data_IF_992140198101
#
_entry.id   IF_992140198101
#
_cell.length_a   1.000
_cell.length_b   1.000
_cell.length_c   1.000
_cell.angle_alpha   90.00
_cell.angle_beta   90.00
_cell.angle_gamma   90.00
#
_symmetry.space_group_name_H-M   'P 1'
#
loop_
_entity.id
_entity.type
_entity.pdbx_description
1 polymer ?
#
# COMPACT_ATOMS: atom_id res chain seq x y z
N UNK A 1 -35.02 8.10 -62.89
CA UNK A 1 -35.30 9.03 -62.06
C UNK A 1 -35.30 8.37 -60.32
N UNK A 2 -34.75 8.71 -59.69
CA UNK A 2 -34.01 9.50 -58.88
C UNK A 2 -32.90 8.79 -57.93
N UNK A 3 -31.62 9.63 -57.94
CA UNK A 3 -30.69 9.88 -57.27
C UNK A 3 -30.82 9.98 -55.58
N UNK A 4 -29.59 9.91 -55.02
CA UNK A 4 -29.02 10.40 -53.72
C UNK A 4 -30.16 10.52 -52.44
N UNK A 5 -29.39 10.10 -51.62
CA UNK A 5 -27.88 10.96 -50.73
C UNK A 5 -27.43 9.69 -49.60
N UNK A 6 -26.08 9.19 -50.11
CA UNK A 6 -25.09 8.73 -49.21
C UNK A 6 -24.86 10.08 -48.16
N UNK A 7 -24.61 10.31 -46.61
CA UNK A 7 -24.06 11.15 -46.30
C UNK A 7 -23.49 10.33 -45.17
N UNK A 8 -21.97 10.56 -45.43
CA UNK A 8 -21.23 10.85 -44.12
C UNK A 8 -21.39 10.22 -42.73
N UNK A 9 -21.47 9.52 -42.24
CA UNK A 9 -21.86 9.48 -40.40
C UNK A 9 -19.91 8.65 -40.15
N UNK A 10 -18.79 9.24 -39.94
CA UNK A 10 -17.84 8.81 -40.06
C UNK A 10 -16.56 9.74 -39.85
N UNK A 11 -16.79 11.02 -39.11
CA UNK A 11 -16.40 11.55 -38.75
C UNK A 11 -16.33 12.35 -37.46
N UNK A 12 -16.93 11.77 -36.48
CA UNK A 12 -16.97 12.17 -35.20
C UNK A 12 -16.35 11.11 -34.35
N UNK A 13 -16.44 9.80 -34.49
CA UNK A 13 -15.61 9.30 -33.49
C UNK A 13 -13.92 9.02 -33.32
N UNK A 14 -12.87 9.84 -34.06
CA UNK A 14 -11.89 10.06 -33.59
C UNK A 14 -11.24 11.29 -32.92
N UNK A 15 -12.17 12.15 -32.44
CA UNK A 15 -11.72 13.63 -32.13
C UNK A 15 -11.77 13.36 -30.53
N UNK A 16 -12.93 12.52 -29.78
CA UNK A 16 -13.05 11.77 -28.20
C UNK A 16 -12.16 11.29 -28.03
N UNK A 17 -11.21 10.09 -28.15
CA UNK A 17 -10.30 9.89 -27.65
C UNK A 17 -9.07 10.16 -27.52
N UNK A 18 -8.56 11.30 -28.14
CA UNK A 18 -7.42 11.95 -27.78
C UNK A 18 -7.25 13.12 -26.62
N UNK A 19 -8.45 13.42 -26.35
CA UNK A 19 -8.74 14.48 -25.53
C UNK A 19 -8.30 13.62 -23.35
N UNK A 20 -8.90 12.76 -23.53
CA UNK A 20 -8.58 12.03 -22.54
C UNK A 20 -7.19 11.20 -22.65
N UNK A 21 -6.18 11.48 -23.26
CA UNK A 21 -5.06 10.83 -23.57
C UNK A 21 -3.90 12.05 -22.55
N UNK A 22 -3.94 13.65 -23.01
CA UNK A 22 -3.16 14.44 -22.38
C UNK A 22 -3.09 14.90 -20.98
N UNK A 23 -4.46 14.46 -20.41
CA UNK A 23 -4.08 14.67 -19.06
C UNK A 23 -3.78 14.22 -18.04
N UNK A 24 -3.92 13.06 -18.59
CA UNK A 24 -3.03 11.61 -17.69
C UNK A 24 -1.59 11.35 -17.76
N UNK A 25 -1.09 11.92 -18.73
CA UNK A 25 0.44 11.78 -19.48
C UNK A 25 1.50 12.96 -18.43
N UNK A 26 0.40 13.65 -18.47
CA UNK A 26 1.48 15.31 -17.72
C UNK A 26 2.47 15.24 -16.37
N UNK A 27 1.45 14.28 -15.11
CA UNK A 27 1.94 14.14 -13.77
C UNK A 27 3.21 12.76 -14.00
N UNK A 28 3.04 11.63 -14.11
CA UNK A 28 3.45 11.01 -14.58
C UNK A 28 5.13 10.48 -15.46
N UNK A 29 4.35 11.46 -16.42
CA UNK A 29 5.69 12.33 -17.66
C UNK A 29 7.03 12.50 -16.82
N UNK A 30 6.45 13.92 -16.13
CA UNK A 30 7.43 14.53 -15.49
C UNK A 30 8.34 13.67 -14.36
N UNK A 31 8.22 12.33 -14.13
CA UNK A 31 8.95 11.20 -13.22
C UNK A 31 10.21 11.28 -14.10
N UNK A 32 11.71 11.07 -13.57
CA UNK A 32 12.53 10.17 -14.17
C UNK A 32 12.26 9.09 -14.88
N UNK A 33 13.14 8.59 -15.61
CA UNK A 33 12.32 7.26 -16.79
C UNK A 33 12.38 5.83 -15.81
N UNK A 34 13.44 5.86 -14.92
CA UNK A 34 13.46 4.55 -14.39
C UNK A 34 12.17 4.27 -13.33
N UNK A 35 12.15 5.59 -12.81
CA UNK A 35 10.67 5.51 -11.54
C UNK A 35 9.56 5.02 -12.42
N UNK A 36 9.45 5.55 -13.87
CA UNK A 36 8.37 5.31 -14.68
C UNK A 36 8.32 3.91 -14.90
N UNK A 37 9.20 3.24 -15.60
CA UNK A 37 8.92 2.22 -16.32
C UNK A 37 9.36 1.00 -14.80
N UNK A 38 9.69 1.60 -13.67
CA UNK A 38 9.72 0.72 -12.55
C UNK A 38 8.58 0.59 -11.77
N UNK A 39 7.83 1.52 -11.49
CA UNK A 39 7.03 1.63 -10.43
C UNK A 39 5.48 2.13 -11.44
N UNK A 40 5.40 2.60 -12.86
CA UNK A 40 4.81 3.10 -13.33
C UNK A 40 3.74 2.32 -14.36
N UNK A 41 4.85 1.10 -14.93
CA UNK A 41 4.27 0.38 -15.74
C UNK A 41 2.66 0.01 -15.80
N UNK A 42 2.35 0.23 -17.03
CA UNK A 42 0.51 -0.30 -16.97
C UNK A 42 0.38 -1.33 -16.77
N UNK A 43 1.07 -2.41 -16.74
CA UNK A 43 1.33 -4.07 -16.81
C UNK A 43 1.06 -4.18 -14.90
N UNK A 44 1.73 -3.52 -14.34
CA UNK A 44 1.78 -3.68 -13.27
C UNK A 44 1.17 -2.39 -12.07
N UNK A 45 0.00 -1.73 -13.11
CA UNK A 45 -1.07 -1.02 -12.05
C UNK A 45 -1.84 -0.83 -11.97
N UNK A 46 -2.84 -0.89 -11.08
CA UNK A 46 -3.85 -1.04 -10.50
C UNK A 46 -4.93 0.02 -11.20
N UNK A 47 -5.70 -0.68 -12.13
CA UNK A 47 -6.09 0.67 -13.49
C UNK A 47 -6.90 1.57 -12.76
N UNK A 48 -7.79 1.28 -11.64
CA UNK A 48 -8.78 2.16 -10.61
C UNK A 48 -7.15 3.21 -9.74
N UNK A 49 -5.71 2.72 -9.93
CA UNK A 49 -4.92 3.80 -8.99
C UNK A 49 -4.69 5.73 -10.04
N UNK A 50 -5.65 6.23 -9.20
CA UNK A 50 -5.44 8.13 -9.89
C UNK A 50 -3.64 7.99 -10.11
N UNK A 51 -3.27 8.46 -11.25
CA UNK A 51 -2.09 8.71 -11.90
C UNK A 51 -1.99 9.95 -12.65
N UNK A 52 -2.73 10.89 -12.56
CA UNK A 52 -2.88 12.26 -12.84
C UNK A 52 -1.67 12.96 -12.17
N UNK A 53 -1.99 14.59 -12.71
CA UNK A 53 -0.99 15.45 -12.19
C UNK A 53 -1.71 15.49 -10.94
N UNK A 54 -0.88 16.25 -9.62
CA UNK A 54 -1.68 16.63 -8.21
C UNK A 54 -2.68 17.51 -8.40
N UNK A 55 -3.31 17.70 -7.46
CA UNK A 55 -4.25 19.36 -7.85
C UNK A 55 -2.90 20.36 -6.34
N UNK A 56 -2.44 19.80 -5.83
CA UNK A 56 -1.16 20.17 -4.91
C UNK A 56 0.35 20.83 -5.50
N UNK A 57 0.39 20.80 -6.63
CA UNK A 57 1.37 20.90 -7.83
C UNK A 57 2.07 22.42 -6.97
N UNK A 58 1.23 23.55 -7.40
CA UNK A 58 0.95 25.01 -7.04
C UNK A 58 0.44 25.41 -5.23
N UNK A 59 -0.23 24.35 -5.03
CA UNK A 59 -0.39 24.74 -3.77
C UNK A 59 0.52 25.36 -2.53
N UNK A 60 -0.53 26.08 -1.50
CA UNK A 60 0.47 26.81 -0.37
C UNK A 60 -0.22 26.92 0.39
N UNK A 61 0.48 26.62 1.54
CA UNK A 61 -0.06 26.42 3.15
C UNK A 61 -0.88 27.93 3.14
N UNK A 62 -1.97 27.95 3.86
CA UNK A 62 -2.94 29.21 4.63
C UNK A 62 -1.88 30.07 5.66
N UNK A 63 -0.78 29.33 6.04
CA UNK A 63 -0.46 29.75 7.25
C UNK A 63 1.00 28.80 7.48
N UNK A 64 2.04 29.62 7.85
CA UNK A 64 3.29 28.94 8.10
C UNK A 64 2.95 27.58 9.83
N UNK A 65 4.07 26.77 9.41
CA UNK A 65 4.23 26.08 11.13
C UNK A 65 3.62 26.49 12.41
N UNK A 66 3.68 26.19 13.25
CA UNK A 66 3.13 24.50 13.92
C UNK A 66 1.66 24.10 13.61
N UNK A 67 1.69 23.10 12.08
CA UNK A 67 0.62 22.71 12.32
C UNK A 67 -0.04 21.92 12.94
N UNK A 68 -1.61 21.94 12.91
CA UNK A 68 -2.43 20.63 13.30
C UNK A 68 -2.70 19.63 12.32
N UNK A 69 -2.41 18.40 12.44
CA UNK A 69 -2.88 17.57 11.41
C UNK A 69 -3.92 16.59 12.24
N UNK A 70 -4.73 15.96 11.04
CA UNK A 70 -5.56 15.19 11.49
C UNK A 70 -5.04 13.75 10.96
N UNK A 71 -5.64 12.93 11.70
CA UNK A 71 -5.33 11.13 10.95
C UNK A 71 -6.84 10.66 11.17
N UNK A 72 -7.45 10.53 9.96
CA UNK A 72 -8.42 9.79 10.16
C UNK A 72 -8.23 7.96 9.66
N UNK A 73 -8.22 7.26 10.78
CA UNK A 73 -7.41 5.50 10.73
C UNK A 73 -9.13 5.22 10.46
N UNK A 74 -9.10 4.32 9.71
CA UNK A 74 -10.29 3.44 9.32
C UNK A 74 -9.95 1.78 10.23
N UNK A 75 -9.12 1.77 10.45
CA UNK A 75 -8.54 0.07 10.73
C UNK A 75 -7.47 0.09 12.28
N UNK A 76 -8.01 -0.47 13.18
CA UNK A 76 -6.89 -0.73 14.12
C UNK A 76 -6.78 -2.14 14.92
N UNK A 77 -7.46 -3.56 13.82
CA UNK A 77 -7.75 -4.63 14.18
C UNK A 77 -6.27 -5.72 14.07
N UNK A 78 -5.09 -4.90 14.10
CA UNK A 78 -4.03 -6.44 13.85
C UNK A 78 -3.06 -5.10 14.42
N UNK A 79 -1.36 -6.13 14.59
CA UNK A 79 -0.43 -5.92 15.06
C UNK A 79 0.71 -4.82 14.43
N UNK A 80 0.12 -5.27 12.83
CA UNK A 80 0.58 -3.78 12.17
C UNK A 80 0.20 -2.45 12.08
N UNK A 81 -0.97 -2.61 12.64
CA UNK A 81 -1.64 -0.90 13.07
C UNK A 81 -1.08 -0.44 14.33
N UNK A 82 -0.95 -1.59 15.18
CA UNK A 82 -0.53 -1.19 16.83
C UNK A 82 0.66 -0.50 16.33
N UNK A 83 1.57 -1.17 15.18
CA UNK A 83 2.98 -0.89 15.36
C UNK A 83 3.10 0.54 14.39
N UNK A 84 1.92 0.87 13.59
CA UNK A 84 2.15 1.99 13.06
C UNK A 84 1.34 3.45 13.92
N UNK A 85 0.87 2.78 14.90
CA UNK A 85 0.56 3.99 15.80
C UNK A 85 1.47 4.12 16.84
N UNK A 86 2.13 3.03 17.33
CA UNK A 86 3.02 2.96 18.14
C UNK A 86 4.49 4.38 17.58
N UNK A 87 4.97 4.02 15.98
CA UNK A 87 5.24 5.12 15.43
C UNK A 87 5.52 6.52 15.33
N UNK A 88 4.12 6.47 14.63
CA UNK A 88 2.92 8.12 14.78
C UNK A 88 3.47 8.51 16.59
N UNK A 89 2.86 7.98 17.21
CA UNK A 89 2.85 8.69 18.31
C UNK A 89 4.07 8.88 19.24
N UNK A 90 5.15 7.65 19.32
CA UNK A 90 6.56 7.88 19.91
C UNK A 90 7.24 8.00 19.22
N UNK A 91 7.44 8.62 17.83
CA UNK A 91 8.38 8.64 16.91
C UNK A 91 7.94 9.99 16.37
N UNK A 92 7.41 9.90 15.08
CA UNK A 92 7.13 11.09 14.30
C UNK A 92 7.01 12.10 15.03
N UNK A 93 4.99 11.54 15.71
CA UNK A 93 4.80 12.97 16.92
C UNK A 93 5.84 14.08 17.29
N UNK A 94 6.84 13.51 18.26
CA UNK A 94 7.98 14.08 19.13
C UNK A 94 8.38 14.46 18.45
N UNK A 95 8.99 13.63 17.18
CA UNK A 95 10.45 14.46 16.27
C UNK A 95 10.19 15.83 15.33
N UNK A 96 8.58 15.92 15.41
CA UNK A 96 7.96 16.64 14.34
C UNK A 96 7.49 17.92 15.17
N UNK A 97 7.35 17.90 16.88
CA UNK A 97 7.00 18.59 17.71
C UNK A 97 8.03 19.28 18.19
N UNK A 98 9.40 18.68 18.02
CA UNK A 98 10.75 19.03 18.82
C UNK A 98 11.21 20.11 17.56
N UNK A 99 11.00 20.22 16.07
CA UNK A 99 11.47 20.85 15.00
C UNK A 99 10.51 21.97 15.12
N UNK A 100 9.03 22.28 15.80
CA UNK A 100 8.70 23.14 15.45
C UNK A 100 7.90 23.42 14.92
N UNK A 101 7.69 21.78 13.99
CA UNK A 101 6.60 22.23 12.81
C UNK A 101 5.33 21.44 12.90
N UNK A 102 4.93 20.84 13.88
CA UNK A 102 3.92 20.14 14.42
C UNK A 102 2.92 20.90 15.49
N UNK A 103 1.79 21.17 15.55
CA UNK A 103 1.40 21.59 16.88
C UNK A 103 0.92 20.33 17.72
N UNK A 104 -0.33 19.56 17.04
CA UNK A 104 -0.89 18.33 17.47
C UNK A 104 -1.20 17.44 16.12
N UNK A 105 -1.33 16.75 17.01
CA UNK A 105 -2.50 15.31 16.01
C UNK A 105 -3.65 14.73 16.24
N UNK A 106 -4.49 15.11 15.78
CA UNK A 106 -6.05 14.35 16.11
C UNK A 106 -6.16 13.51 15.30
N UNK A 107 -5.98 12.40 16.07
CA UNK A 107 -6.78 11.20 15.71
C UNK A 107 -7.82 10.01 15.91
N UNK A 108 -8.10 9.95 14.82
CA UNK A 108 -10.06 9.31 15.13
C UNK A 108 -9.55 8.07 14.32
N UNK A 109 -10.53 6.94 14.41
CA UNK A 109 -10.87 5.85 13.98
C UNK A 109 -12.07 5.06 14.38
N UNK A 110 -12.82 5.03 12.93
CA UNK A 110 -13.79 4.74 12.01
C UNK A 110 -14.50 2.68 12.48
N UNK A 111 -13.08 2.05 12.74
CA UNK A 111 -13.52 0.90 12.65
C UNK A 111 -14.24 0.00 11.44
N UNK A 112 -13.61 0.63 10.37
CA UNK A 112 -13.76 -0.32 8.76
C UNK A 112 -15.08 0.35 8.26
N UNK A 113 -15.66 1.47 9.07
CA UNK A 113 -17.02 2.17 9.14
C UNK A 113 -16.86 3.06 8.40
N UNK A 114 -17.51 3.20 6.79
CA UNK A 114 -17.26 4.71 5.89
C UNK A 114 -18.62 5.71 6.31
N UNK A 115 -19.28 5.68 6.70
CA UNK A 115 -20.06 6.67 7.16
C UNK A 115 -19.41 7.20 8.60
N UNK A 116 -18.93 6.33 9.49
CA UNK A 116 -18.28 7.03 10.62
C UNK A 116 -16.82 7.83 9.70
N UNK A 117 -16.27 6.96 9.13
CA UNK A 117 -14.91 7.83 8.91
C UNK A 117 -15.19 9.30 8.27
N UNK A 118 -16.25 9.15 6.92
CA UNK A 118 -16.38 10.49 6.53
C UNK A 118 -17.51 11.65 7.91
N UNK A 119 -17.66 11.47 8.66
CA UNK A 119 -18.82 12.04 9.65
C UNK A 119 -17.28 12.70 10.77
N UNK A 120 -15.95 11.77 10.95
CA UNK A 120 -14.67 12.02 11.63
C UNK A 120 -14.01 13.27 10.81
N UNK A 121 -14.12 12.54 9.38
CA UNK A 121 -13.52 13.74 8.93
C UNK A 121 -13.81 15.06 8.83
N UNK A 122 -15.12 15.04 8.37
CA UNK A 122 -15.92 16.30 8.56
C UNK A 122 -15.70 17.37 10.05
N UNK A 123 -15.37 16.58 10.93
CA UNK A 123 -15.19 17.33 11.90
C UNK A 123 -13.78 17.55 12.09
N UNK A 124 -13.03 17.04 11.29
CA UNK A 124 -11.35 17.52 11.36
C UNK A 124 -11.50 18.72 10.35
N UNK A 125 -12.10 18.75 9.31
CA UNK A 125 -12.23 19.81 8.54
C UNK A 125 -12.59 20.93 9.27
N UNK A 126 -14.15 20.77 10.20
CA UNK A 126 -14.51 21.73 10.74
C UNK A 126 -13.91 22.42 12.09
N UNK A 127 -12.84 21.58 12.65
CA UNK A 127 -11.92 21.86 13.66
C UNK A 127 -10.80 22.83 13.16
N UNK A 128 -10.14 22.76 11.54
CA UNK A 128 -9.51 23.47 10.68
C UNK A 128 -8.00 22.84 10.70
N UNK A 129 -8.24 22.01 10.79
CA UNK A 129 -6.61 20.64 10.79
C UNK A 129 -5.83 21.92 9.61
N UNK A 130 -4.72 21.86 9.53
CA UNK A 130 -4.14 22.02 8.05
C UNK A 130 -3.40 20.74 7.05
N UNK A 131 -3.92 19.84 7.32
CA UNK A 131 -3.90 18.29 6.61
C UNK A 131 -4.71 17.55 7.21
N UNK A 132 -4.66 16.21 6.54
CA UNK A 132 -5.88 15.14 7.15
C UNK A 132 -4.56 13.76 6.10
N UNK A 133 -4.65 12.86 7.04
CA UNK A 133 -3.91 11.87 6.57
C UNK A 133 -4.62 10.55 6.61
N UNK A 134 -5.37 9.93 5.87
CA UNK A 134 -6.45 9.01 5.62
C UNK A 134 -5.34 7.59 5.51
N UNK A 135 -6.45 7.00 6.46
CA UNK A 135 -5.81 5.03 6.13
C UNK A 135 -6.85 4.30 5.87
N UNK A 136 -6.70 3.44 4.90
CA UNK A 136 -7.24 2.25 4.35
C UNK A 136 -8.64 2.28 4.07
N UNK A 137 -9.29 3.24 3.99
CA UNK A 137 -10.74 2.86 3.83
C UNK A 137 -10.87 2.43 2.27
N UNK A 138 -12.45 2.15 1.95
CA UNK A 138 -13.04 2.27 0.81
C UNK A 138 -12.51 3.23 -0.11
N UNK A 139 -12.04 2.99 -1.26
CA UNK A 139 -11.27 3.70 -2.41
C UNK A 139 -12.21 4.67 -2.71
N UNK A 140 -13.44 4.72 -2.73
CA UNK A 140 -14.73 5.98 -3.57
C UNK A 140 -15.14 6.47 -2.09
N UNK A 141 -15.33 6.16 -1.24
CA UNK A 141 -16.48 6.69 -0.09
C UNK A 141 -15.99 8.24 0.15
N UNK A 142 -15.28 7.81 0.45
CA UNK A 142 -14.69 9.22 1.24
C UNK A 142 -14.44 10.67 0.04
N UNK A 143 -14.44 10.34 -1.43
CA UNK A 143 -14.48 11.48 -2.74
C UNK A 143 -14.73 12.84 -2.59
N UNK A 144 -16.40 12.71 -1.97
CA UNK A 144 -16.98 13.76 -1.76
C UNK A 144 -16.40 14.62 -0.21
N UNK A 145 -16.39 13.87 0.64
CA UNK A 145 -15.06 14.87 2.03
C UNK A 145 -13.79 15.43 1.38
N UNK A 146 -13.06 14.41 0.71
CA UNK A 146 -11.82 15.18 -0.06
C UNK A 146 -12.06 15.95 -0.62
N UNK A 147 -13.07 16.03 -1.63
CA UNK A 147 -13.40 17.30 -2.14
C UNK A 147 -13.63 18.96 -0.90
N UNK A 148 -14.60 18.75 -0.01
CA UNK A 148 -14.68 19.38 0.84
C UNK A 148 -13.93 20.25 1.59
N UNK A 149 -12.71 19.02 1.63
CA UNK A 149 -11.17 19.27 2.71
C UNK A 149 -10.53 20.18 1.36
N UNK A 150 -10.19 20.50 0.65
CA UNK A 150 -9.68 20.70 -0.61
C UNK A 150 -10.33 22.37 -0.70
N UNK A 151 -11.53 22.21 -0.89
CA UNK A 151 -12.08 23.83 -1.25
C UNK A 151 -11.75 24.12 0.11
N UNK A 152 -11.70 24.12 1.01
CA UNK A 152 -11.30 24.82 2.59
C UNK A 152 -9.95 24.81 2.41
N UNK A 153 -9.33 24.26 1.71
CA UNK A 153 -7.76 23.91 1.59
C UNK A 153 -6.87 23.72 2.62
N UNK A 154 -7.62 22.25 2.43
CA UNK A 154 -6.60 21.27 3.26
C UNK A 154 -6.80 19.87 2.59
N UNK A 155 -5.39 20.18 2.83
CA UNK A 155 -4.63 19.10 1.56
C UNK A 155 -5.00 17.69 2.16
N UNK A 156 -5.38 16.44 1.59
CA UNK A 156 -5.91 15.10 2.06
C UNK A 156 -4.58 13.96 1.66
N UNK A 157 -3.99 13.24 2.24
CA UNK A 157 -3.46 12.43 2.45
C UNK A 157 -3.81 10.98 2.50
N UNK A 158 -3.53 9.95 1.46
CA UNK A 158 -4.19 8.52 1.63
C UNK A 158 -2.56 7.94 2.10
N UNK A 159 -2.37 7.01 3.34
CA UNK A 159 -1.59 6.29 3.51
C UNK A 159 -2.10 4.41 3.28
N UNK A 160 -1.18 4.09 2.97
CA UNK A 160 -1.09 2.30 2.90
C UNK A 160 -3.02 1.98 2.32
N UNK A 161 -2.79 2.15 0.34
CA UNK A 161 -3.75 2.32 -0.11
C UNK A 161 -4.12 3.34 -1.05
N UNK A 162 -5.12 4.01 -2.01
CA UNK A 162 -5.39 4.61 -2.35
C UNK A 162 -6.95 5.12 -2.17
N UNK A 163 -7.18 6.64 -2.46
CA UNK A 163 -8.63 7.22 -2.90
C UNK A 163 -8.69 7.16 -4.38
N UNK A 164 -9.57 7.39 -4.50
CA UNK A 164 -9.75 7.47 -6.29
C UNK A 164 -10.10 9.14 -6.18
N UNK A 165 -10.30 9.97 -5.47
CA UNK A 165 -10.29 11.21 -5.46
C UNK A 165 -9.36 11.81 -6.39
N UNK A 166 -9.47 13.19 -6.95
CA UNK A 166 -8.35 13.74 -7.80
C UNK A 166 -8.01 14.94 -7.14
N UNK A 167 -8.25 15.04 -5.86
CA UNK A 167 -8.11 16.09 -4.40
C UNK A 167 -7.53 14.91 -3.16
N UNK A 168 -7.04 14.02 -3.57
CA UNK A 168 -5.54 13.55 -3.04
C UNK A 168 -4.74 13.40 -2.89
N UNK A 169 -3.70 13.17 -2.04
CA UNK A 169 -1.96 12.62 -2.88
C UNK A 169 -1.95 11.49 -1.87
N UNK A 170 -1.98 10.16 -2.78
CA UNK A 170 -1.56 8.64 -2.53
C UNK A 170 -0.60 8.61 -2.28
N UNK A 171 0.12 7.74 -1.26
CA UNK A 171 1.07 7.32 -0.84
C UNK A 171 1.31 5.84 -0.39
N UNK A 172 1.93 5.27 -1.12
CA UNK A 172 1.78 3.49 -0.95
C UNK A 172 3.23 3.17 -1.48
N UNK A 173 3.36 1.98 -0.63
CA UNK A 173 4.19 0.76 -2.09
C UNK A 173 3.36 0.64 -3.06
N UNK A 174 3.58 0.07 -4.52
CA UNK A 174 2.57 -0.36 -5.15
C UNK A 174 2.33 -1.70 -4.99
N UNK A 175 0.98 -2.20 -4.59
CA UNK A 175 0.46 -3.48 -4.39
C UNK A 175 -0.09 -4.14 -5.74
N UNK A 176 -0.33 -3.79 -6.55
CA UNK A 176 -0.26 -4.74 -7.64
C UNK A 176 1.19 -5.33 -8.19
N UNK A 177 2.44 -4.46 -8.03
CA UNK A 177 3.66 -5.04 -8.24
C UNK A 177 4.09 -5.91 -7.14
N UNK A 178 3.86 -5.29 -5.93
CA UNK A 178 4.02 -6.57 -4.79
C UNK A 178 3.15 -7.73 -5.10
N UNK A 179 2.10 -7.75 -5.69
CA UNK A 179 1.47 -9.36 -5.28
C UNK A 179 1.93 -10.29 -6.61
N UNK A 180 2.34 -9.35 -7.80
CA UNK A 180 2.84 -9.70 -9.05
C UNK A 180 4.28 -10.82 -8.74
N UNK A 181 5.07 -9.79 -7.75
CA UNK A 181 6.52 -10.35 -7.36
C UNK A 181 6.10 -11.47 -6.26
N UNK A 182 5.39 -11.34 -5.43
CA UNK A 182 4.92 -12.59 -4.67
C UNK A 182 4.20 -13.77 -5.41
N UNK A 183 3.53 -13.42 -6.49
CA UNK A 183 3.08 -14.49 -7.26
C UNK A 183 4.24 -15.14 -7.93
N UNK A 184 5.12 -14.28 -8.70
CA UNK A 184 6.27 -14.60 -9.21
C UNK A 184 6.77 -15.66 -8.56
N UNK A 185 7.63 -15.31 -7.73
CA UNK A 185 8.37 -16.05 -5.96
C UNK A 185 7.88 -16.96 -6.07
N UNK A 186 6.45 -17.56 -5.50
CA UNK A 186 5.95 -18.38 -5.46
C UNK A 186 5.83 -19.81 -6.68
N UNK A 187 5.85 -18.88 -7.77
CA UNK A 187 5.81 -20.26 -8.97
C UNK A 187 6.85 -20.56 -9.40
N UNK A 188 8.34 -20.25 -8.79
CA UNK A 188 9.81 -20.12 -8.87
C UNK A 188 9.96 -21.30 -8.04
N UNK A 189 9.42 -20.83 -6.66
CA UNK A 189 10.11 -21.64 -5.43
C UNK A 189 9.31 -23.13 -5.41
N UNK A 190 7.74 -23.33 -5.94
CA UNK A 190 7.50 -24.45 -6.05
C UNK A 190 7.59 -25.40 -7.58
N UNK A 191 9.09 -24.83 -8.48
CA UNK A 191 9.21 -25.32 -9.67
C UNK A 191 8.58 -24.88 -10.87
N UNK A 192 7.58 -23.71 -11.02
CA UNK A 192 6.61 -23.48 -12.20
C UNK A 192 5.06 -24.61 -12.19
N UNK A 193 4.70 -25.12 -11.33
CA UNK A 193 3.51 -26.50 -11.10
C UNK A 193 3.51 -26.57 -9.84
N UNK A 194 1.75 -26.98 -9.94
CA UNK A 194 1.91 -27.66 -8.51
C UNK A 194 0.14 -26.68 -8.30
N UNK A 195 0.23 -26.77 -7.02
CA UNK A 195 -1.29 -26.36 -6.86
C UNK A 195 -0.99 -24.92 -5.34
N UNK A 196 -1.49 -24.35 -5.19
CA UNK A 196 -1.32 -22.93 -4.60
C UNK A 196 -2.53 -22.14 -4.20
N UNK A 197 -2.84 -22.55 -2.68
CA UNK A 197 -3.66 -21.32 -2.06
C UNK A 197 -3.85 -20.02 -2.09
N UNK A 198 -4.67 -18.96 -1.99
CA UNK A 198 -4.33 -17.52 -1.73
C UNK A 198 -5.05 -17.17 -0.51
N UNK A 199 -4.42 -16.46 0.06
CA UNK A 199 -4.79 -15.79 1.10
C UNK A 199 -4.86 -14.17 1.48
N UNK A 200 -5.97 -13.66 0.75
CA UNK A 200 -6.60 -12.41 0.79
C UNK A 200 -6.71 -11.32 2.32
N UNK A 201 -6.25 -10.24 2.34
CA UNK A 201 -6.25 -9.33 3.15
C UNK A 201 -7.65 -9.01 3.07
N UNK A 202 -8.38 -7.74 3.51
CA UNK A 202 -9.90 -7.56 3.64
C UNK A 202 -10.35 -7.06 2.03
N UNK A 203 -10.98 -8.00 1.70
CA UNK A 203 -11.46 -7.93 0.62
C UNK A 203 -12.47 -6.26 0.55
N UNK A 204 -12.43 -5.92 -1.05
CA UNK A 204 -13.13 -4.40 -1.02
C UNK A 204 -11.96 -3.14 -0.75
N UNK A 205 -10.79 -3.71 -0.12
CA UNK A 205 -10.01 -2.19 -0.24
C UNK A 205 -8.98 -2.34 -1.26
N UNK A 206 -8.65 -1.07 -1.23
CA UNK A 206 -7.73 -0.76 -2.34
C UNK A 206 -6.30 -1.74 -2.81
N UNK A 207 -5.72 -1.74 -1.19
CA UNK A 207 -4.01 -2.80 -0.91
C UNK A 207 -4.55 -4.27 -1.05
N UNK A 208 -5.55 -4.93 -0.70
CA UNK A 208 -6.12 -6.04 -0.92
C UNK A 208 -6.07 -6.47 -1.95
N UNK A 209 -7.13 -5.60 -2.93
CA UNK A 209 -7.59 -6.13 -4.04
C UNK A 209 -6.61 -5.57 -5.64
N UNK A 210 -5.22 -4.63 -4.86
CA UNK A 210 -4.77 -4.78 -5.81
C UNK A 210 -3.16 -6.04 -5.88
N UNK A 211 -2.93 -6.22 -4.68
CA UNK A 211 -2.42 -7.58 -4.27
C UNK A 211 -2.53 -8.59 -4.98
N UNK A 212 -3.46 -8.92 -4.54
CA UNK A 212 -4.39 -10.65 -5.28
C UNK A 212 -4.16 -10.21 -6.83
N UNK A 213 -5.09 -9.03 -7.62
CA UNK A 213 -4.54 -9.09 -8.65
C UNK A 213 -3.19 -9.27 -9.47
N UNK A 214 -2.21 -8.75 -8.99
CA UNK A 214 -0.89 -8.91 -8.94
C UNK A 214 -0.47 -10.17 -8.92
N UNK A 215 -0.75 -10.95 -7.97
CA UNK A 215 -0.66 -12.65 -7.55
C UNK A 215 -1.14 -13.16 -8.85
N UNK A 216 -2.79 -13.40 -9.02
CA UNK A 216 -3.11 -13.79 -9.76
C UNK A 216 -2.88 -13.82 -11.66
N UNK A 217 -2.41 -12.30 -11.84
CA UNK A 217 -1.40 -12.09 -12.73
C UNK A 217 -0.23 -13.00 -12.97
N UNK A 218 0.68 -12.85 -12.03
CA UNK A 218 1.36 -13.92 -12.22
C UNK A 218 1.40 -15.14 -12.17
N UNK A 219 0.98 -16.02 -11.42
CA UNK A 219 0.58 -17.22 -11.67
C UNK A 219 -0.32 -17.52 -12.30
N UNK A 220 -0.96 -16.90 -13.47
CA UNK A 220 -1.37 -17.09 -14.95
C UNK A 220 -0.33 -17.28 -15.92
N UNK A 221 1.02 -16.96 -15.55
CA UNK A 221 1.93 -16.80 -16.42
C UNK A 221 2.36 -18.38 -16.25
N UNK A 222 2.14 -19.23 -15.56
CA UNK A 222 2.62 -20.91 -15.34
C UNK A 222 1.36 -21.49 -15.64
N UNK A 223 1.41 -22.16 -16.93
CA UNK A 223 0.21 -23.04 -17.20
C UNK A 223 -0.13 -23.90 -16.10
N UNK A 224 1.24 -24.63 -15.62
CA UNK A 224 1.28 -25.92 -14.88
C UNK A 224 1.07 -25.52 -13.14
N UNK A 225 0.79 -24.03 -12.72
CA UNK A 225 0.34 -23.88 -11.77
C UNK A 225 -1.71 -23.39 -11.44
N UNK A 226 -1.78 -24.39 -10.37
CA UNK A 226 -3.16 -24.28 -10.32
C UNK A 226 -3.56 -23.36 -8.59
N UNK A 227 -4.69 -22.70 -8.51
CA UNK A 227 -4.70 -22.01 -7.93
C UNK A 227 -5.99 -22.48 -7.21
N UNK A 228 -5.85 -23.24 -6.05
CA UNK A 228 -6.76 -24.44 -5.86
C UNK A 228 -8.09 -23.97 -4.91
N UNK A 229 -7.81 -22.44 -4.35
CA UNK A 229 -8.62 -22.10 -2.79
C UNK A 229 -8.07 -20.46 -3.40
N UNK A 230 -9.49 -19.37 -2.45
CA UNK A 230 -8.84 -18.24 -1.85
C UNK A 230 -9.63 -18.13 -0.70
N UNK A 231 -9.14 -17.74 0.10
CA UNK A 231 -9.50 -17.63 1.63
C UNK A 231 -9.32 -15.74 1.91
N UNK A 232 -10.53 -15.20 2.72
CA UNK A 232 -10.03 -13.66 3.49
C UNK A 232 -8.99 -13.97 4.68
N UNK A 233 -8.13 -14.09 4.46
CA UNK A 233 -7.06 -13.67 6.21
C UNK A 233 -7.38 -12.45 6.90
N UNK A 234 -7.80 -11.34 6.53
CA UNK A 234 -8.70 -10.61 7.05
C UNK A 234 -7.90 -9.35 7.57
N UNK A 235 -6.46 -9.71 6.87
CA UNK A 235 -5.20 -8.97 7.95
C UNK A 235 -4.64 -8.98 9.21
N UNK A 236 -5.20 -10.49 10.09
CA UNK A 236 -5.54 -11.15 11.05
C UNK A 236 -4.86 -12.60 11.36
N UNK A 237 -4.11 -13.10 11.60
CA UNK A 237 -3.37 -13.89 12.16
C UNK A 237 -4.39 -14.96 12.50
N UNK A 238 -5.22 -14.70 13.31
CA UNK A 238 -6.80 -15.77 13.94
C UNK A 238 -7.40 -15.24 13.02
N UNK A 239 -7.86 -15.16 12.09
CA UNK A 239 -8.90 -15.08 11.41
C UNK A 239 -8.05 -16.33 10.23
N UNK A 240 -6.90 -15.57 9.59
CA UNK A 240 -6.19 -16.39 8.37
C UNK A 240 -5.70 -18.10 9.13
N UNK A 241 -5.48 -18.47 9.98
CA UNK A 241 -5.21 -19.35 10.93
C UNK A 241 -6.74 -20.35 10.80
N UNK A 242 -7.60 -19.65 11.25
CA UNK A 242 -8.88 -20.72 11.00
C UNK A 242 -9.63 -20.85 9.84
N UNK A 243 -9.41 -19.77 8.96
CA UNK A 243 -9.90 -19.86 7.49
C UNK A 243 -8.95 -20.94 6.84
N UNK A 244 -7.19 -20.99 6.61
CA UNK A 244 -6.76 -22.18 6.28
C UNK A 244 -6.77 -23.40 6.16
N UNK A 245 -7.16 -23.42 8.23
CA UNK A 245 -7.11 -24.61 9.10
C UNK A 245 -8.68 -24.88 8.06
N UNK A 246 -9.65 -24.43 8.25
CA UNK A 246 -11.03 -24.87 7.33
C UNK A 246 -10.78 -25.48 6.21
N UNK A 247 -9.90 -24.83 5.13
CA UNK A 247 -9.69 -25.10 3.78
C UNK A 247 -8.70 -26.42 3.66
N UNK A 248 -7.88 -26.59 4.29
CA UNK A 248 -7.23 -27.62 4.57
C UNK A 248 -7.55 -28.87 5.24
N UNK A 249 -8.63 -29.02 6.06
CA UNK A 249 -9.37 -29.81 6.60
C UNK A 249 -10.71 -30.48 5.36
N UNK A 250 -10.85 -29.33 4.58
CA UNK A 250 -11.98 -29.65 3.18
C UNK A 250 -11.42 -30.18 2.07
N UNK A 251 -9.97 -29.95 1.85
CA UNK A 251 -9.58 -29.45 0.53
C UNK A 251 -8.31 -31.42 0.90
N UNK A 252 -8.28 -32.10 1.12
CA UNK A 252 -7.33 -33.02 1.08
C UNK A 252 -6.41 -32.96 -0.23
N UNK A 253 -6.65 -32.73 -1.10
CA UNK A 253 -5.67 -32.73 -1.97
C UNK A 253 -4.18 -32.00 -1.92
N UNK A 254 -3.69 -32.44 -2.80
CA UNK A 254 -2.28 -31.57 -2.86
C UNK A 254 -1.89 -30.47 -2.67
N UNK A 255 -0.93 -29.59 -1.63
CA UNK A 255 -0.64 -28.54 -2.20
C UNK A 255 0.79 -27.93 -1.97
N UNK A 256 1.01 -27.07 -2.88
CA UNK A 256 2.65 -26.94 -2.93
C UNK A 256 3.13 -25.56 -2.37
N UNK A 257 2.35 -24.56 -2.22
CA UNK A 257 2.64 -23.51 -2.00
C UNK A 257 1.52 -22.77 -1.42
N UNK A 258 1.63 -21.39 -0.48
CA UNK A 258 0.36 -20.67 0.29
C UNK A 258 1.08 -19.06 -0.48
N UNK A 259 0.33 -18.62 -1.19
CA UNK A 259 0.68 -16.89 -1.44
C UNK A 259 -0.31 -16.34 -0.58
N UNK A 260 0.20 -15.84 1.17
CA UNK A 260 -0.50 -14.51 1.61
C UNK A 260 -0.12 -13.50 1.65
N UNK A 261 -1.19 -12.61 1.81
CA UNK A 261 -0.43 -11.68 2.02
C UNK A 261 -0.22 -10.54 3.53
N UNK A 262 0.49 -9.88 3.68
CA UNK A 262 1.38 -9.68 4.77
C UNK A 262 0.18 -9.56 6.39
N UNK A 263 0.31 -9.53 7.30
CA UNK A 263 -0.31 -9.67 8.91
C UNK A 263 -0.99 -10.57 8.40
N UNK A 264 -1.05 -12.00 8.30
CA UNK A 264 -1.80 -12.81 8.28
C UNK A 264 -1.04 -14.54 7.91
N UNK A 265 0.64 -14.22 7.55
CA UNK A 265 1.81 -14.98 7.55
C UNK A 265 1.64 -16.20 8.67
N UNK A 266 1.57 -15.66 9.58
CA UNK A 266 2.00 -16.61 11.13
C UNK A 266 1.02 -17.09 11.38
N UNK A 267 -0.08 -16.53 11.11
CA UNK A 267 -1.62 -17.54 11.27
C UNK A 267 -1.47 -18.71 10.10
N UNK A 268 -1.21 -18.60 9.05
CA UNK A 268 -1.08 -19.66 7.61
C UNK A 268 -0.30 -20.71 8.07
N UNK A 269 1.09 -20.13 8.29
CA UNK A 269 1.86 -20.81 9.10
C UNK A 269 1.57 -21.77 10.51
N UNK A 270 0.65 -21.04 11.17
CA UNK A 270 -0.21 -21.68 12.28
C UNK A 270 -0.69 -22.74 11.91
N UNK A 271 -1.78 -22.63 10.94
CA UNK A 271 -2.10 -23.47 10.19
C UNK A 271 -2.02 -24.65 9.27
N UNK A 272 -1.20 -24.88 8.84
CA UNK A 272 -0.13 -25.76 8.14
C UNK A 272 0.00 -26.32 9.10
N UNK A 273 1.08 -26.33 10.58
CA UNK A 273 2.20 -26.97 11.41
C UNK A 273 1.02 -27.92 12.26
N UNK A 274 -0.23 -26.99 12.17
CA UNK A 274 -1.50 -28.03 13.22
C UNK A 274 -1.92 -29.36 12.31
N UNK A 275 -2.00 -28.84 11.09
CA UNK A 275 -2.57 -29.43 10.37
C UNK A 275 -2.25 -31.02 10.10
N UNK A 276 -0.88 -31.25 10.41
CA UNK A 276 -0.05 -32.54 9.93
C UNK A 276 0.33 -32.84 8.63
N UNK A 277 0.00 -31.59 7.86
CA UNK A 277 0.08 -31.70 6.32
C UNK A 277 1.93 -31.42 6.23
N UNK A 278 2.45 -31.92 5.15
CA UNK A 278 3.97 -31.55 4.64
C UNK A 278 3.63 -30.06 4.65
N UNK A 279 4.49 -29.52 5.18
CA UNK A 279 5.19 -27.71 5.06
C UNK A 279 5.64 -27.78 3.68
N UNK A 280 4.85 -26.60 3.12
CA UNK A 280 4.49 -25.84 1.71
C UNK A 280 5.38 -24.65 1.88
N UNK A 281 5.97 -23.64 0.94
CA UNK A 281 6.29 -22.32 1.15
C UNK A 281 5.32 -21.95 1.51
N UNK A 282 5.32 -20.78 2.15
CA UNK A 282 4.95 -19.69 2.55
C UNK A 282 4.90 -18.09 2.10
N UNK A 283 4.56 -17.17 1.66
CA UNK A 283 4.97 -16.09 1.09
C UNK A 283 4.92 -15.01 2.82
N UNK A 284 6.08 -14.61 2.85
CA UNK A 284 6.28 -13.71 4.11
C UNK A 284 6.24 -12.63 4.03
N UNK A 285 5.82 -11.60 4.80
CA UNK A 285 5.74 -9.85 4.74
C UNK A 285 6.82 -9.42 5.78
N UNK A 286 6.78 -9.51 7.05
CA UNK A 286 7.71 -8.95 8.07
C UNK A 286 7.42 -9.22 9.55
N UNK A 287 6.59 -9.76 9.86
CA UNK A 287 6.17 -10.70 11.08
C UNK A 287 7.24 -10.92 11.44
N UNK A 288 7.81 -10.93 12.80
CA UNK A 288 9.02 -11.40 13.14
C UNK A 288 9.19 -12.98 13.91
N UNK A 289 7.56 -13.41 14.55
CA UNK A 289 7.35 -14.76 14.32
C UNK A 289 7.68 -15.68 12.79
N UNK A 290 7.09 -15.45 11.95
CA UNK A 290 7.59 -16.08 10.47
C UNK A 290 8.41 -15.89 10.29
N UNK A 291 9.06 -14.48 10.30
CA UNK A 291 10.66 -14.53 9.85
C UNK A 291 11.70 -15.36 10.63
N UNK A 292 11.58 -15.29 11.83
CA UNK A 292 12.10 -16.59 13.26
C UNK A 292 11.74 -18.06 12.77
N UNK A 293 10.81 -17.97 12.67
CA UNK A 293 10.71 -19.92 11.82
C UNK A 293 11.53 -19.66 10.69
N UNK A 294 11.84 -19.18 9.75
CA UNK A 294 12.20 -18.97 8.25
C UNK A 294 14.49 -18.82 8.95
N UNK A 295 14.48 -18.04 9.54
CA UNK A 295 15.69 -18.13 10.28
C UNK A 295 15.95 -19.08 10.72
N UNK A 296 15.19 -19.89 11.35
CA UNK A 296 15.49 -21.56 12.05
C UNK A 296 15.85 -22.57 10.67
N UNK A 297 14.87 -22.25 10.39
CA UNK A 297 14.67 -22.92 8.69
C UNK A 297 14.92 -22.90 7.85
N UNK A 298 16.59 -22.28 7.43
CA UNK A 298 16.78 -22.00 6.00
C UNK A 298 16.58 -22.67 5.13
N UNK A 299 16.55 -23.64 5.00
CA UNK A 299 16.23 -24.32 3.43
C UNK A 299 14.46 -24.54 3.41
N UNK A 300 14.02 -23.62 4.35
CA UNK A 300 11.90 -23.70 4.58
C UNK A 300 11.66 -22.95 2.84
N UNK A 301 12.44 -21.83 3.04
CA UNK A 301 12.31 -20.71 1.86
C UNK A 301 13.43 -20.26 1.01
N UNK A 302 13.56 -20.92 -0.10
CA UNK A 302 14.98 -20.11 -0.98
C UNK A 302 15.24 -18.65 -1.19
N UNK A 303 14.00 -18.03 -1.18
CA UNK A 303 13.95 -16.94 -2.11
C UNK A 303 13.33 -15.50 -1.28
N UNK A 304 13.98 -14.53 -1.49
CA UNK A 304 13.39 -13.54 -1.17
C UNK A 304 11.90 -13.07 -0.74
N UNK A 305 11.82 -12.16 0.66
CA UNK A 305 10.42 -11.98 1.18
C UNK A 305 10.23 -10.70 0.78
N UNK A 306 8.75 -10.34 0.88
CA UNK A 306 8.60 -8.72 0.47
C UNK A 306 7.93 -8.19 1.78
N UNK A 307 8.84 -7.01 2.64
CA UNK A 307 8.43 -6.43 3.63
C UNK A 307 7.42 -5.45 3.47
N UNK A 308 6.78 -5.19 4.62
CA UNK A 308 5.45 -4.04 4.25
C UNK A 308 6.04 -3.65 5.88
N UNK A 309 6.77 -2.34 6.31
CA UNK A 309 7.17 -1.61 7.34
C UNK A 309 6.84 -1.03 7.78
N UNK A 310 5.31 -1.20 9.14
CA UNK A 310 4.34 -0.34 9.45
C UNK A 310 4.79 1.00 9.55
N UNK A 311 5.99 1.05 10.61
CA UNK A 311 6.27 2.37 10.94
C UNK A 311 7.02 3.15 9.77
N UNK A 312 7.59 2.09 8.89
CA UNK A 312 8.23 3.19 7.52
C UNK A 312 6.82 3.25 6.48
N UNK A 313 6.03 2.88 6.67
CA UNK A 313 4.84 3.35 5.61
C UNK A 313 4.17 4.31 5.88
N UNK A 314 4.03 4.68 7.39
CA UNK A 314 3.53 6.00 8.04
C UNK A 314 4.21 6.81 7.62
N UNK A 315 5.86 6.79 7.86
CA UNK A 315 6.85 8.28 8.00
C UNK A 315 6.58 7.94 6.62
N UNK A 316 6.85 7.53 5.75
CA UNK A 316 6.82 7.92 4.21
C UNK A 316 5.54 8.57 3.75
N UNK A 317 4.01 8.24 4.18
CA UNK A 317 3.17 9.30 4.04
C UNK A 317 3.27 10.89 5.09
N UNK A 318 3.92 10.65 6.09
CA UNK A 318 4.00 11.93 6.48
C UNK A 318 5.70 12.45 6.51
N UNK A 319 6.19 12.15 5.35
CA UNK A 319 7.21 13.03 4.74
C UNK A 319 6.52 13.72 3.16
N UNK A 320 5.59 12.79 3.01
CA UNK A 320 5.00 13.53 1.47
C UNK A 320 3.74 14.72 1.95
N UNK A 321 3.55 14.52 3.11
CA UNK A 321 2.80 15.38 3.97
C UNK A 321 3.52 16.91 3.95
N UNK A 322 4.41 16.51 4.69
CA UNK A 322 5.29 17.70 5.40
C UNK A 322 5.75 18.20 4.28
N UNK A 323 6.46 17.59 3.35
CA UNK A 323 6.97 18.04 1.64
C UNK A 323 5.69 19.43 1.34
N UNK A 324 4.75 18.80 1.30
CA UNK A 324 3.40 19.17 0.65
C UNK A 324 3.31 20.62 1.18
N UNK A 325 2.91 20.71 2.72
CA UNK A 325 2.74 21.68 3.26
C UNK A 325 3.61 22.96 3.40
N UNK A 326 5.13 22.11 3.00
CA UNK A 326 6.41 22.82 2.69
C UNK A 326 5.98 23.69 1.24
N UNK A 327 5.15 23.64 0.82
CA UNK A 327 4.77 23.91 -0.79
C UNK A 327 6.08 22.94 -1.97
N UNK A 328 6.33 22.35 -1.28
CA UNK A 328 7.45 21.36 -2.24
C UNK A 328 6.70 21.25 -3.68
N UNK A 329 5.57 20.96 -3.75
CA UNK A 329 4.73 20.70 -4.84
C UNK A 329 5.04 19.23 -5.30
N UNK A 330 3.90 18.06 -4.95
CA UNK A 330 3.77 17.02 -5.70
C UNK A 330 3.46 17.06 -7.23
N UNK A 331 4.03 16.13 -7.72
CA UNK A 331 4.16 16.17 -9.30
C UNK A 331 2.96 15.16 -9.81
N UNK A 332 2.45 13.97 -8.78
CA UNK A 332 1.49 13.10 -9.54
C UNK A 332 0.51 12.98 -8.32
N UNK A 333 -0.74 12.67 -8.47
CA UNK A 333 -1.68 12.53 -7.54
C UNK A 333 -0.97 10.81 -6.79
N UNK A 334 -0.68 9.83 -7.11
CA UNK A 334 0.11 8.67 -6.60
C UNK A 334 1.41 8.76 -6.43
N UNK A 335 2.27 8.37 -5.12
CA UNK A 335 3.72 8.49 -4.58
C UNK A 335 3.70 7.09 -4.87
N UNK A 336 4.46 6.51 -5.75
CA UNK A 336 4.37 5.51 -5.10
C UNK A 336 5.78 4.66 -5.18
N UNK A 337 6.48 3.78 -4.34
CA UNK A 337 7.63 3.06 -3.81
C UNK A 337 7.33 1.80 -4.05
N UNK A 338 8.52 0.79 -4.42
CA UNK A 338 9.02 -0.36 -4.95
C UNK A 338 8.89 -1.39 -3.57
N UNK A 339 7.98 -2.37 -3.65
CA UNK A 339 8.05 -3.20 -2.47
C UNK A 339 9.55 -3.36 -2.27
N UNK A 340 9.60 -3.68 -0.86
CA UNK A 340 10.82 -4.27 -0.58
C UNK A 340 11.50 -5.77 -0.39
N UNK A 341 12.07 -6.45 -1.30
CA UNK A 341 12.97 -7.42 -0.78
C UNK A 341 13.89 -7.75 -0.43
N UNK A 342 13.48 -8.49 0.44
CA UNK A 342 14.51 -9.54 1.62
C UNK A 342 14.86 -10.56 1.64
N UNK A 343 16.41 -10.63 1.15
CA UNK A 343 17.01 -11.93 1.15
C UNK A 343 16.89 -13.20 2.76
N UNK A 344 17.19 -14.13 2.81
CA UNK A 344 17.87 -14.45 3.99
C UNK A 344 18.67 -13.97 4.49
N UNK A 345 19.74 -13.42 3.47
CA UNK A 345 21.60 -12.90 4.23
C UNK A 345 20.70 -11.54 5.18
N UNK A 346 19.11 -11.14 5.17
CA UNK A 346 18.60 -9.98 5.31
C UNK A 346 18.21 -9.98 7.03
N UNK A 347 17.73 -11.23 6.58
CA UNK A 347 16.70 -11.90 8.00
C UNK A 347 17.86 -12.28 8.50
N UNK A 348 19.08 -12.79 8.53
CA UNK A 348 19.75 -13.48 9.64
C UNK A 348 20.35 -12.06 10.01
N UNK A 349 20.77 -10.68 9.40
CA UNK A 349 21.15 -9.53 9.87
C UNK A 349 20.39 -8.80 11.13
N UNK A 350 18.74 -9.08 10.40
CA UNK A 350 18.08 -8.16 11.10
C UNK A 350 16.83 -8.97 12.36
N UNK A 351 16.98 -10.51 12.68
CA UNK A 351 16.72 -10.95 13.27
C UNK A 351 17.47 -11.81 14.16
N UNK A 352 17.00 -11.78 15.45
CA UNK A 352 17.98 -12.59 16.51
C UNK A 352 17.73 -13.37 16.50
N UNK A 353 18.86 -14.35 16.89
CA UNK A 353 19.22 -15.89 17.03
C UNK A 353 17.91 -16.76 17.89
N UNK A 354 17.91 -16.10 19.12
CA UNK A 354 17.00 -16.49 19.51
C UNK A 354 15.90 -15.91 20.17
N UNK A 355 15.38 -15.46 18.20
CA UNK A 355 13.44 -14.93 18.08
C UNK A 355 12.84 -16.17 18.79
N UNK A 356 11.91 -15.57 19.19
CA UNK A 356 10.55 -15.67 19.44
C UNK A 356 9.63 -16.19 17.52
N UNK A 357 9.20 -17.98 17.29
CA UNK A 357 8.71 -18.08 16.23
C UNK A 357 6.61 -16.77 17.05
N UNK A 358 6.48 -17.09 18.17
CA UNK A 358 5.39 -16.79 18.40
C UNK A 358 5.24 -15.28 18.42
N UNK A 359 6.17 -14.05 17.87
CA UNK A 359 6.15 -13.33 18.06
C UNK A 359 5.30 -12.03 17.03
N UNK A 360 4.27 -11.34 17.39
CA UNK A 360 3.43 -10.66 16.19
C UNK A 360 4.42 -9.61 16.34
N UNK A 361 5.62 -8.46 16.54
CA UNK A 361 5.97 -7.46 16.38
C UNK A 361 6.35 -7.98 14.98
N UNK A 362 6.95 -6.54 14.43
CA UNK A 362 7.52 -6.22 13.08
C UNK A 362 8.40 -5.38 12.87
N UNK A 363 9.20 -6.09 11.88
CA UNK A 363 10.67 -5.90 11.22
C UNK A 363 10.75 -4.37 10.86
N UNK A 364 11.11 -3.40 11.50
CA UNK A 364 11.75 -2.12 10.96
C UNK A 364 12.87 -2.01 9.98
N UNK A 365 12.96 -1.84 8.75
CA UNK A 365 14.14 -1.49 8.08
C UNK A 365 14.17 0.12 7.51
N UNK A 366 13.81 0.85 7.90
CA UNK A 366 14.09 2.08 7.82
C UNK A 366 13.62 3.19 6.93
N UNK A 367 12.95 4.39 6.77
CA UNK A 367 12.39 4.73 6.04
C UNK A 367 13.76 5.16 5.24
N UNK A 368 14.51 5.16 4.90
CA UNK A 368 16.00 5.61 4.21
C UNK A 368 16.23 4.38 3.32
N UNK A 369 16.16 3.04 3.54
CA UNK A 369 16.33 1.71 2.92
C UNK A 369 15.10 1.51 2.27
N UNK A 370 13.58 1.69 2.56
CA UNK A 370 13.25 1.52 1.75
C UNK A 370 12.44 3.03 0.51
N UNK A 371 12.58 3.98 1.32
CA UNK A 371 12.01 5.11 0.38
C UNK A 371 12.52 6.43 1.00
N UNK A 372 13.95 6.36 0.27
CA UNK A 372 15.33 7.48 0.97
C UNK A 372 14.68 8.56 -0.13
N UNK A 373 15.22 9.73 1.03
CA UNK A 373 14.92 11.23 0.82
C UNK A 373 14.80 11.52 -0.93
N UNK A 374 16.10 11.11 -1.69
CA UNK A 374 16.48 11.16 -3.09
C UNK A 374 15.54 10.80 -3.58
N UNK A 375 15.05 9.24 -3.45
CA UNK A 375 13.95 8.57 -4.23
C UNK A 375 13.01 9.54 -4.10
N UNK A 376 12.59 9.74 -3.08
CA UNK A 376 10.92 10.89 -2.94
C UNK A 376 11.58 12.45 -3.74
N UNK A 377 12.57 12.96 -3.83
CA UNK A 377 12.59 13.95 -4.79
C UNK A 377 12.60 13.90 -6.10
N UNK A 378 12.34 12.91 -6.56
CA UNK A 378 11.73 12.92 -7.97
C UNK A 378 10.24 13.41 -7.73
N UNK A 379 9.40 12.99 -6.94
CA UNK A 379 8.26 13.16 -7.03
C UNK A 379 7.69 15.06 -6.87
N UNK A 380 8.69 15.59 -6.30
CA UNK A 380 8.36 16.83 -5.98
C UNK A 380 9.17 17.75 -6.72
N UNK A 381 8.37 19.53 -7.71
CA UNK A 381 8.86 20.38 -8.04
C UNK A 381 10.00 20.90 -7.50
N UNK A 382 10.07 21.09 -6.15
CA UNK A 382 10.99 21.94 -5.31
C UNK A 382 11.20 20.83 -4.48
N UNK A 383 12.22 19.92 -4.62
CA UNK A 383 12.08 19.46 -3.54
C UNK A 383 13.53 20.41 -2.73
N UNK A 384 12.97 19.31 -1.29
CA UNK A 384 14.14 20.03 -0.27
C UNK A 384 13.77 19.13 0.99
N UNK A 385 15.34 18.74 1.61
CA UNK A 385 14.90 18.17 3.34
C UNK A 385 13.74 18.93 4.16
N UNK A 386 12.65 17.98 4.39
CA UNK A 386 11.67 18.60 5.25
C UNK A 386 11.46 18.71 6.44
N UNK A 387 12.78 17.95 6.90
CA UNK A 387 13.17 18.66 8.54
C UNK A 387 14.38 19.95 8.61
N UNK A 388 14.69 20.27 7.43
CA UNK A 388 15.60 21.36 7.35
C UNK A 388 14.96 22.87 7.33
N UNK A 389 13.56 22.35 7.27
CA UNK A 389 12.38 23.87 6.42
C UNK A 389 12.92 24.58 7.64
N UNK A 390 12.65 25.87 7.02
CA UNK A 390 12.69 26.93 7.80
C UNK A 390 11.80 28.17 7.51
N UNK A 391 10.77 28.03 8.55
CA UNK A 391 9.48 29.17 8.06
C UNK A 391 9.92 30.28 7.76
#
# INVERSE_FOLDING_TARGET
>A
MKQLRDFNVLALAGLMAALSGGAFAAGVDELPADVRNRLYSSDMMDPAQPLGPSAYRDWKPKKGPPWTIGYASSYAGNTWRAAVMDRLQNELIPKWKKLGLIKEVIITQSNLKDATQIQQMRQLIDQGVDAIIVCCSNPTALNQTVKVAYDKGIPTFSATGYLTSPYAVNSSANFQLGGFQLGTWMAEEIGKKGNVLVVEGIPGTSASDSQDRGVKAALAKYPDIKVVGSVAGMWTDQVAQAEVQKWLATNPGELNGIVIQSASELGGLRALKQSGRKMVPITVGGELGALCYWRKNPKYISSAIQAWPPGDDMELAWNIMMRTLQGQGPKVQSVLVEPVKLTYADIEKSVAADCSEDSDKWLSIGINRWASTAKLDAFFLRPADPEKFKP
#
